data_IF_631365141113
#
_entry.id   IF_631365141113
#
_cell.length_a   1.000
_cell.length_b   1.000
_cell.length_c   1.000
_cell.angle_alpha   90.00
_cell.angle_beta   90.00
_cell.angle_gamma   90.00
#
_symmetry.space_group_name_H-M   'P 1'
#
loop_
_entity.id
_entity.type
_entity.pdbx_description
1 polymer ?
#
# COMPACT_ATOMS: atom_id res chain seq x y z
N UNK A 1 33.61 13.28 -30.13
CA UNK A 1 32.08 13.78 -30.78
C UNK A 1 31.23 13.28 -29.95
N UNK A 2 31.04 13.92 -28.41
CA UNK A 2 30.29 13.85 -27.24
C UNK A 2 29.54 15.33 -27.52
N UNK A 3 28.27 15.55 -28.59
CA UNK A 3 27.68 16.22 -28.50
C UNK A 3 26.00 16.11 -29.18
N UNK A 4 25.82 14.88 -28.73
CA UNK A 4 24.15 14.58 -28.99
C UNK A 4 23.48 14.07 -28.05
N UNK A 5 24.29 13.39 -26.25
CA UNK A 5 23.40 12.63 -25.50
C UNK A 5 22.76 13.74 -24.30
N UNK A 6 22.71 15.19 -24.99
CA UNK A 6 22.04 16.19 -23.71
C UNK A 6 20.90 16.63 -24.44
N UNK A 7 19.83 16.28 -25.19
CA UNK A 7 18.87 16.85 -26.12
C UNK A 7 18.03 16.11 -25.99
N UNK A 8 17.41 15.20 -25.12
CA UNK A 8 16.64 14.20 -24.84
C UNK A 8 16.48 14.22 -23.11
N UNK A 9 16.59 15.28 -22.84
CA UNK A 9 16.49 15.46 -21.30
C UNK A 9 15.65 16.14 -20.87
N UNK A 10 14.56 16.95 -21.84
CA UNK A 10 14.37 18.00 -21.29
C UNK A 10 13.08 18.61 -21.97
N UNK A 11 12.45 16.90 -22.74
CA UNK A 11 11.02 17.11 -23.44
C UNK A 11 10.38 16.18 -22.71
N UNK A 12 10.22 15.50 -21.83
CA UNK A 12 9.19 14.78 -20.77
C UNK A 12 8.49 14.66 -19.80
N UNK A 13 8.47 15.97 -19.77
CA UNK A 13 7.50 16.57 -18.01
C UNK A 13 6.50 17.52 -18.71
N UNK A 14 5.27 17.33 -19.61
CA UNK A 14 4.71 18.05 -19.93
C UNK A 14 3.40 16.91 -20.59
N UNK A 15 2.95 15.90 -20.39
CA UNK A 15 1.84 15.14 -19.98
C UNK A 15 1.49 15.00 -18.52
N UNK A 16 1.20 15.88 -17.97
CA UNK A 16 0.04 16.29 -16.80
C UNK A 16 -0.71 17.01 -16.61
N UNK A 17 -1.81 16.95 -17.67
CA UNK A 17 -3.14 17.78 -17.82
C UNK A 17 -3.98 17.02 -18.16
N UNK A 18 -4.92 16.19 -17.64
CA UNK A 18 -5.59 15.10 -18.98
C UNK A 18 -6.38 14.33 -18.38
N UNK A 19 -6.44 14.55 -17.10
CA UNK A 19 -8.04 13.86 -15.97
C UNK A 19 -8.82 14.07 -16.54
N UNK A 20 -9.22 13.45 -18.10
CA UNK A 20 -10.51 12.89 -18.56
C UNK A 20 -11.26 12.47 -16.99
N UNK A 21 -12.16 12.98 -16.77
CA UNK A 21 -12.67 12.89 -15.04
C UNK A 21 -13.80 11.50 -15.28
N UNK A 22 -13.44 10.20 -15.15
CA UNK A 22 -14.31 9.05 -15.23
C UNK A 22 -15.80 8.75 -14.82
N UNK A 23 -16.27 10.22 -14.27
CA UNK A 23 -17.05 10.70 -13.47
C UNK A 23 -18.06 11.41 -14.29
N UNK A 24 -18.49 11.40 -15.28
CA UNK A 24 -19.45 11.77 -16.51
C UNK A 24 -20.64 12.50 -15.79
N UNK A 25 -21.31 11.89 -14.51
CA UNK A 25 -22.41 11.86 -13.58
C UNK A 25 -22.19 12.68 -12.17
N UNK A 26 -20.72 12.94 -11.31
CA UNK A 26 -20.48 12.83 -10.40
C UNK A 26 -20.46 13.89 -10.29
N UNK A 27 -21.53 14.94 -8.89
CA UNK A 27 -21.83 15.56 -8.18
C UNK A 27 -20.46 16.03 -7.76
N UNK A 28 -20.32 17.61 -7.95
CA UNK A 28 -18.93 18.63 -7.64
C UNK A 28 -18.41 17.99 -6.17
N UNK A 29 -19.27 17.99 -5.47
CA UNK A 29 -18.94 17.43 -3.96
C UNK A 29 -18.39 16.09 -3.79
N UNK A 30 -18.38 15.30 -5.04
CA UNK A 30 -18.11 13.80 -4.79
C UNK A 30 -16.80 14.22 -5.79
N UNK A 31 -16.89 14.71 -6.66
CA UNK A 31 -15.38 15.16 -7.26
C UNK A 31 -14.54 15.54 -6.49
N UNK A 32 -14.89 16.99 -5.84
CA UNK A 32 -13.74 17.83 -4.77
C UNK A 32 -13.42 16.64 -3.58
N UNK A 33 -14.07 15.54 -3.28
CA UNK A 33 -13.86 14.71 -1.95
C UNK A 33 -12.81 13.56 -3.01
N UNK A 34 -13.25 13.47 -4.12
CA UNK A 34 -12.08 11.67 -4.81
C UNK A 34 -10.80 12.60 -5.17
N UNK A 35 -10.47 14.21 -5.72
CA UNK A 35 -9.59 14.65 -5.81
C UNK A 35 -8.61 14.86 -4.29
N UNK A 36 -9.08 15.62 -3.28
CA UNK A 36 -8.75 15.18 -2.16
C UNK A 36 -8.29 13.81 -1.47
N UNK A 37 -9.04 12.56 -1.53
CA UNK A 37 -8.90 11.34 -1.77
C UNK A 37 -7.58 11.27 -1.85
N UNK A 38 -7.53 11.58 -3.23
CA UNK A 38 -5.91 10.99 -3.81
C UNK A 38 -4.76 11.30 -3.46
N UNK A 39 -5.04 12.71 -3.09
CA UNK A 39 -3.65 13.37 -1.92
C UNK A 39 -3.23 12.22 -0.74
N UNK A 40 -4.36 12.17 -0.20
CA UNK A 40 -4.13 11.11 0.91
C UNK A 40 -3.56 9.30 0.87
N UNK A 41 -3.79 8.98 -0.37
CA UNK A 41 -3.48 7.90 -1.02
C UNK A 41 -2.12 8.18 -1.30
N UNK A 42 -2.08 8.84 -2.26
CA UNK A 42 -0.01 9.14 -2.49
C UNK A 42 0.66 8.92 -1.28
N UNK A 43 0.24 9.94 -0.26
CA UNK A 43 0.86 10.35 1.14
C UNK A 43 1.48 8.89 1.61
N UNK A 44 -0.33 7.76 1.55
CA UNK A 44 0.07 6.58 3.15
C UNK A 44 0.79 5.71 1.39
N UNK A 45 0.84 5.88 0.56
CA UNK A 45 1.86 4.90 -0.40
C UNK A 45 3.41 5.39 -0.21
N UNK A 46 3.72 6.80 -0.19
CA UNK A 46 4.49 7.24 0.19
C UNK A 46 5.61 6.78 1.50
N UNK A 47 4.72 6.82 2.61
CA UNK A 47 4.83 6.16 3.84
C UNK A 47 5.26 4.99 3.71
N UNK A 48 4.22 3.96 3.38
CA UNK A 48 4.31 2.72 3.27
C UNK A 48 5.79 2.48 2.58
N UNK A 49 6.16 2.84 0.77
CA UNK A 49 7.78 2.93 0.96
C UNK A 49 9.05 3.36 1.67
N UNK A 50 8.96 4.05 2.82
CA UNK A 50 9.79 4.56 3.36
C UNK A 50 9.82 3.36 4.78
N UNK A 51 9.04 2.34 4.83
CA UNK A 51 8.32 1.67 5.78
C UNK A 51 7.69 2.23 7.26
N UNK A 52 7.07 3.20 7.02
CA UNK A 52 7.03 3.97 7.98
C UNK A 52 5.06 3.76 7.70
N UNK A 53 4.81 2.31 8.21
CA UNK A 53 2.76 1.59 8.11
C UNK A 53 2.30 2.38 9.27
N UNK A 54 2.74 3.00 10.22
CA UNK A 54 1.70 3.97 11.14
C UNK A 54 1.33 4.81 10.80
N UNK A 55 2.35 5.79 9.68
CA UNK A 55 1.85 7.11 8.82
C UNK A 55 1.01 7.03 7.88
N UNK A 56 1.63 5.40 7.11
CA UNK A 56 0.67 4.97 6.36
C UNK A 56 -0.99 4.78 6.36
N UNK A 57 -0.61 3.96 7.80
CA UNK A 57 -2.44 3.55 8.07
C UNK A 57 -3.51 5.03 9.06
N UNK A 58 -2.99 5.74 9.36
CA UNK A 58 -3.84 7.29 10.03
C UNK A 58 -3.56 7.95 8.47
N UNK A 59 -3.11 8.03 7.13
CA UNK A 59 -3.20 8.59 6.46
C UNK A 59 -4.62 8.12 5.64
N UNK A 60 -4.33 6.52 5.66
CA UNK A 60 -6.17 6.13 5.21
C UNK A 60 -7.31 6.39 5.69
N UNK A 61 -6.77 6.28 7.17
CA UNK A 61 -8.24 6.45 8.44
C UNK A 61 -8.36 8.10 8.30
N UNK A 62 -7.73 8.63 7.87
CA UNK A 62 -8.09 10.38 7.82
C UNK A 62 -8.46 10.64 6.16
N UNK A 63 -8.53 9.92 5.60
CA UNK A 63 -9.36 9.67 3.92
C UNK A 63 -10.67 9.33 4.17
N UNK A 64 -10.45 8.06 5.34
CA UNK A 64 -11.87 7.08 5.31
C UNK A 64 -12.84 8.02 6.04
N UNK A 65 -12.22 9.41 7.33
CA UNK A 65 -13.08 10.30 7.97
C UNK A 65 -13.31 11.60 7.10
N UNK A 66 -12.87 11.88 6.21
CA UNK A 66 -12.48 13.51 5.59
C UNK A 66 -13.23 12.96 4.04
N UNK A 67 -12.89 12.42 3.23
CA UNK A 67 -13.57 12.25 2.00
C UNK A 67 -14.75 11.09 2.00
N UNK A 68 -15.75 11.91 2.37
CA UNK A 68 -17.04 10.62 3.00
C UNK A 68 -17.63 10.34 1.23
N UNK A 69 -17.23 10.96 0.25
CA UNK A 69 -17.73 10.79 -0.88
C UNK A 69 -17.27 10.29 -1.94
N UNK A 70 -16.30 10.17 -1.65
CA UNK A 70 -14.86 9.64 -2.34
C UNK A 70 -14.83 8.10 -2.63
N UNK A 71 -15.88 7.25 -3.16
CA UNK A 71 -15.98 6.16 -3.41
C UNK A 71 -15.00 5.27 -4.18
N UNK A 72 -14.32 6.19 -5.39
CA UNK A 72 -13.50 4.96 -6.07
C UNK A 72 -12.24 5.11 -4.85
N UNK A 73 -11.91 6.10 -4.17
CA UNK A 73 -10.68 6.67 -3.52
C UNK A 73 -10.80 5.56 -2.37
N UNK A 74 -11.77 5.76 -1.87
CA UNK A 74 -12.19 4.90 -0.58
C UNK A 74 -11.92 3.86 -0.52
N UNK A 75 -12.21 2.69 -2.01
CA UNK A 75 -12.31 1.01 -1.80
C UNK A 75 -10.61 0.94 -2.83
N UNK A 76 -10.12 2.01 -3.09
CA UNK A 76 -8.24 1.85 -3.41
C UNK A 76 -7.82 2.04 -1.85
N UNK A 77 -8.40 2.75 -1.23
CA UNK A 77 -7.68 2.74 0.48
C UNK A 77 -7.87 1.57 1.01
N UNK A 78 -8.78 0.97 0.57
CA UNK A 78 -9.15 -0.28 1.21
C UNK A 78 -7.62 -1.63 1.09
N UNK A 79 -7.86 -1.83 -0.33
CA UNK A 79 -6.50 -2.29 -1.16
C UNK A 79 -5.10 -2.08 -0.82
N UNK A 80 -5.25 -0.65 -0.49
CA UNK A 80 -3.40 0.17 0.16
C UNK A 80 -3.50 -0.54 1.60
N UNK A 81 -4.58 -0.59 2.35
CA UNK A 81 -4.62 -1.08 3.62
C UNK A 81 -4.14 -2.42 3.80
N UNK A 82 -4.86 -3.09 3.10
CA UNK A 82 -4.54 -4.37 3.22
C UNK A 82 -2.95 -4.85 2.48
N UNK A 83 -2.49 -4.23 1.20
CA UNK A 83 -1.25 -4.16 1.13
C UNK A 83 0.14 -3.63 2.25
N UNK A 84 -0.42 -2.79 2.99
CA UNK A 84 0.22 -1.90 3.93
C UNK A 84 0.56 -3.02 4.75
N UNK A 85 -0.43 -3.54 5.65
CA UNK A 85 -0.90 -4.91 6.58
C UNK A 85 0.28 -6.07 6.16
N UNK A 86 0.20 -6.56 4.97
CA UNK A 86 1.24 -7.46 4.04
C UNK A 86 2.21 -7.27 4.23
N UNK A 87 2.58 -6.45 3.40
CA UNK A 87 4.10 -5.71 3.57
C UNK A 87 4.56 -5.71 5.07
N UNK A 88 3.72 -4.93 6.23
CA UNK A 88 4.01 -5.07 7.25
C UNK A 88 4.26 -6.23 7.96
N UNK A 89 3.40 -7.28 7.77
CA UNK A 89 3.72 -8.32 8.34
C UNK A 89 5.12 -9.34 7.92
N UNK A 90 5.11 -9.02 6.26
CA UNK A 90 5.98 -9.82 5.48
C UNK A 90 7.27 -9.10 6.75
N UNK A 91 7.50 -7.77 6.93
CA UNK A 91 8.67 -7.35 7.03
C UNK A 91 8.96 -7.65 8.99
N UNK A 92 7.93 -8.49 9.38
CA UNK A 92 8.31 -8.68 10.90
C UNK A 92 8.23 -9.93 10.58
N UNK A 93 7.39 -10.90 9.33
CA UNK A 93 8.38 -12.19 9.29
C UNK A 93 10.15 -12.61 9.20
N UNK A 94 10.32 -11.49 8.39
CA UNK A 94 11.79 -11.34 7.86
C UNK A 94 12.75 -11.34 9.11
N UNK A 95 12.33 -10.38 9.89
CA UNK A 95 13.12 -10.34 11.35
C UNK A 95 13.04 -11.43 12.32
N UNK A 96 11.82 -12.37 12.10
CA UNK A 96 11.65 -13.44 12.82
C UNK A 96 12.59 -14.63 12.34
N UNK A 97 12.50 -14.53 11.01
CA UNK A 97 13.68 -15.41 10.33
C UNK A 97 14.82 -15.07 10.64
N UNK A 98 15.28 -13.89 10.57
CA UNK A 98 16.60 -14.00 11.05
C UNK A 98 17.03 -14.34 12.58
N UNK A 99 16.02 -13.65 13.00
CA UNK A 99 16.02 -14.59 14.49
C UNK A 99 16.40 -15.52 15.16
N UNK A 100 15.14 -16.51 14.22
CA UNK A 100 15.72 -18.02 14.47
C UNK A 100 16.97 -18.23 13.87
N UNK A 101 17.70 -18.17 12.53
CA UNK A 101 18.28 -18.42 12.12
C UNK A 101 19.53 -17.87 13.08
N UNK A 102 19.59 -16.69 14.05
CA UNK A 102 20.80 -16.63 14.76
C UNK A 102 20.94 -17.40 15.86
N UNK A 103 19.94 -17.78 16.68
CA UNK A 103 19.93 -18.75 17.42
C UNK A 103 19.94 -20.13 17.08
N UNK A 104 19.91 -20.37 15.48
CA UNK A 104 20.35 -21.65 15.25
C UNK A 104 21.91 -21.87 15.30
N UNK A 105 22.37 -20.65 14.93
CA UNK A 105 23.51 -20.86 14.50
C UNK A 105 24.33 -20.78 15.62
N UNK A 106 24.20 -19.78 16.73
CA UNK A 106 24.69 -19.87 18.18
C UNK A 106 24.26 -20.99 18.96
N UNK A 107 23.68 -22.01 18.62
CA UNK A 107 23.21 -23.20 19.05
C UNK A 107 22.66 -23.08 20.16
N UNK A 108 21.48 -21.68 20.44
CA UNK A 108 20.60 -21.20 21.49
C UNK A 108 19.02 -22.13 20.87
N UNK A 109 18.26 -22.67 22.11
CA UNK A 109 16.96 -22.74 22.29
C UNK A 109 16.43 -21.80 21.96
N UNK A 110 15.42 -22.34 20.80
CA UNK A 110 14.15 -21.64 20.17
C UNK A 110 13.08 -21.70 21.57
N UNK A 111 12.70 -20.97 22.13
CA UNK A 111 11.08 -20.99 22.95
C UNK A 111 10.25 -21.30 22.06
N UNK A 112 9.05 -22.25 22.78
CA UNK A 112 7.89 -22.45 22.27
C UNK A 112 6.96 -20.80 21.48
N UNK A 113 7.15 -19.97 22.23
CA UNK A 113 6.54 -18.71 22.19
C UNK A 113 7.30 -18.30 20.98
N UNK A 114 8.54 -18.06 20.85
CA UNK A 114 8.82 -17.71 19.86
C UNK A 114 8.78 -18.95 18.26
N UNK A 115 8.45 -19.64 18.21
CA UNK A 115 8.02 -20.60 17.26
C UNK A 115 6.49 -20.15 16.61
N UNK A 116 6.05 -20.49 17.81
CA UNK A 116 4.60 -19.94 17.62
C UNK A 116 4.15 -18.41 17.26
N UNK A 117 4.93 -17.37 17.27
CA UNK A 117 4.86 -16.38 17.07
C UNK A 117 5.35 -16.07 15.88
N UNK A 118 6.32 -16.68 15.02
CA UNK A 118 6.91 -17.18 13.89
C UNK A 118 5.67 -17.71 12.48
N UNK A 119 4.99 -18.60 13.23
CA UNK A 119 4.00 -19.45 12.62
C UNK A 119 2.73 -18.41 12.71
N UNK A 120 2.42 -17.98 13.78
CA UNK A 120 1.44 -16.59 13.22
C UNK A 120 1.67 -15.53 12.24
N UNK A 121 2.92 -15.31 12.32
CA UNK A 121 3.57 -14.29 10.96
C UNK A 121 3.51 -14.93 9.75
N UNK A 122 3.43 -16.49 9.76
CA UNK A 122 3.21 -16.75 8.32
C UNK A 122 1.58 -17.07 7.94
N UNK A 123 0.64 -17.23 8.83
CA UNK A 123 -0.60 -17.27 9.06
C UNK A 123 -1.41 -16.17 8.30
N UNK A 124 -0.76 -15.04 8.67
CA UNK A 124 -0.77 -13.57 8.42
C UNK A 124 -0.67 -13.03 7.34
N UNK A 125 0.30 -13.37 6.85
CA UNK A 125 1.32 -12.84 5.20
C UNK A 125 0.39 -14.01 4.43
N UNK A 126 -0.17 -15.35 4.65
CA UNK A 126 -0.94 -16.01 3.59
C UNK A 126 -2.51 -15.18 3.91
N UNK A 127 -3.13 -14.96 5.02
CA UNK A 127 -4.77 -14.01 5.20
C UNK A 127 -4.45 -12.93 4.09
N UNK A 128 -3.40 -12.15 4.53
CA UNK A 128 -3.45 -10.49 4.25
C UNK A 128 -3.36 -10.43 1.93
N UNK A 129 -2.66 -12.28 2.05
CA UNK A 129 -2.35 -11.92 0.24
C UNK A 129 -3.54 -12.74 -0.38
N UNK A 130 -4.62 -13.44 0.27
CA UNK A 130 -5.75 -14.37 0.00
C UNK A 130 -6.82 -13.03 0.10
N UNK A 131 -6.43 -11.97 1.02
CA UNK A 131 -7.70 -11.35 0.99
C UNK A 131 -7.26 -9.85 -0.10
N UNK A 132 -6.48 -9.72 -0.48
CA UNK A 132 -5.63 -8.67 -1.34
C UNK A 132 -6.03 -9.63 -2.64
N UNK A 133 -6.12 -10.62 -2.80
CA UNK A 133 -6.34 -11.60 -4.24
C UNK A 133 -8.34 -11.76 -4.38
N UNK A 134 -8.69 -11.67 -3.37
CA UNK A 134 -10.51 -11.55 -3.29
C UNK A 134 -10.56 -10.10 -3.76
N UNK A 135 -10.08 -9.09 -3.00
CA UNK A 135 -10.78 -7.98 -3.13
C UNK A 135 -10.14 -7.00 -4.62
N UNK A 136 -9.40 -7.48 -5.23
CA UNK A 136 -9.00 -7.16 -6.79
C UNK A 136 -9.96 -7.90 -7.06
N UNK A 137 -10.21 -9.65 -7.33
CA UNK A 137 -11.35 -9.82 -8.01
C UNK A 137 -12.61 -9.18 -7.92
N UNK A 138 -13.54 -9.19 -7.06
CA UNK A 138 -14.21 -7.95 -6.73
C UNK A 138 -14.23 -6.86 -7.18
N UNK A 139 -13.61 -6.14 -7.36
CA UNK A 139 -13.36 -4.79 -8.14
C UNK A 139 -13.48 -5.00 -9.51
N UNK A 140 -12.73 -6.24 -9.85
CA UNK A 140 -12.75 -6.54 -11.40
C UNK A 140 -14.36 -6.91 -11.96
N UNK A 141 -15.14 -6.95 -11.00
CA UNK A 141 -16.49 -7.10 -11.61
C UNK A 141 -17.24 -5.82 -11.41
N UNK A 142 -16.93 -4.80 -10.75
CA UNK A 142 -18.14 -3.64 -10.71
C UNK A 142 -17.35 -2.92 -11.54
N UNK A 143 -15.92 -2.95 -11.97
CA UNK A 143 -15.56 -1.74 -13.24
C UNK A 143 -16.22 -2.14 -14.81
#
# INVERSE_FOLDING_TARGET
MQKIVLLFFLLGCVFFLGCESKYKHATARRQKDEMRAEVYLADARAAMLREDYQTAKEKIKTLRKTCKFALEMREQAILLLDSIELSYTQRKLRKSDSLMRKYARENKPVSSEMQQKHEELHRQVKFYERKLQHDKQQRRHHD
#
